data_IF_698115580842
#
_entry.id   IF_698115580842
#
_cell.length_a   1.000
_cell.length_b   1.000
_cell.length_c   1.000
_cell.angle_alpha   90.00
_cell.angle_beta   90.00
_cell.angle_gamma   90.00
#
_symmetry.space_group_name_H-M   'P 1'
#
loop_
_entity.id
_entity.type
_entity.pdbx_description
1 polymer ?
#
# COMPACT_ATOMS: atom_id res chain seq x y z
N UNK A 1 2.06 5.70 13.88
CA UNK A 1 2.86 6.78 14.05
C UNK A 1 4.43 6.41 14.61
N UNK A 2 4.56 5.63 15.22
CA UNK A 2 5.68 5.06 15.15
C UNK A 2 6.51 3.88 14.03
N UNK A 3 5.48 3.41 13.43
CA UNK A 3 5.19 2.61 12.57
C UNK A 3 5.91 3.20 11.08
N UNK A 4 5.37 4.49 10.39
CA UNK A 4 5.51 5.08 9.53
C UNK A 4 6.74 5.88 9.92
N UNK A 5 7.09 5.80 10.75
CA UNK A 5 8.53 7.10 11.36
C UNK A 5 9.56 5.71 11.03
N UNK A 6 9.40 4.43 11.64
CA UNK A 6 10.66 3.39 11.55
C UNK A 6 10.95 3.35 9.91
N UNK A 7 9.45 2.98 9.77
CA UNK A 7 10.11 2.59 7.86
C UNK A 7 10.57 3.81 7.09
N UNK A 8 9.87 5.10 7.27
CA UNK A 8 10.93 6.45 7.04
C UNK A 8 12.65 6.28 7.51
N UNK A 9 13.04 5.77 8.67
CA UNK A 9 14.30 5.67 8.94
C UNK A 9 14.86 4.86 7.96
N UNK A 10 14.13 3.59 8.25
CA UNK A 10 15.11 3.12 7.32
C UNK A 10 15.25 2.71 5.72
N UNK A 11 14.32 3.84 5.05
CA UNK A 11 14.46 4.36 3.82
C UNK A 11 15.14 5.61 3.23
N UNK A 12 16.48 6.07 4.36
CA UNK A 12 16.83 7.02 3.83
C UNK A 12 15.60 8.35 4.14
N UNK A 13 16.74 9.27 4.19
CA UNK A 13 16.10 10.75 4.60
C UNK A 13 15.69 11.50 3.20
N UNK A 14 15.76 10.52 2.42
CA UNK A 14 15.10 11.33 0.78
C UNK A 14 14.08 10.22 0.47
N UNK A 15 13.34 10.65 0.28
CA UNK A 15 12.49 9.38 -0.47
C UNK A 15 12.34 9.19 -1.90
N UNK A 16 12.03 8.36 -2.93
CA UNK A 16 12.22 8.21 -3.72
C UNK A 16 11.31 8.91 -4.51
N UNK A 17 11.33 9.52 -5.83
CA UNK A 17 10.75 10.37 -6.48
C UNK A 17 10.24 9.78 -7.49
N UNK A 18 8.61 9.36 -7.96
CA UNK A 18 8.03 8.65 -8.88
C UNK A 18 8.32 10.02 -9.94
N UNK A 19 8.36 8.80 -11.06
CA UNK A 19 7.67 9.91 -12.05
C UNK A 19 6.63 9.92 -12.74
N UNK A 20 6.15 10.99 -13.72
CA UNK A 20 4.43 10.79 -13.92
C UNK A 20 3.73 9.57 -14.69
N UNK A 21 2.05 9.72 -14.55
CA UNK A 21 1.56 8.94 -15.03
C UNK A 21 2.42 7.89 -16.25
N UNK A 22 2.23 6.73 -16.02
CA UNK A 22 2.37 6.53 -17.82
C UNK A 22 0.83 5.45 -18.03
N UNK A 23 1.15 5.12 -19.58
CA UNK A 23 -0.31 4.62 -20.00
C UNK A 23 -0.79 3.28 -19.76
N UNK A 24 0.07 2.77 -18.77
CA UNK A 24 -0.49 1.34 -17.73
C UNK A 24 -1.45 2.09 -16.62
N UNK A 25 -0.91 2.67 -16.33
CA UNK A 25 -1.18 3.71 -15.17
C UNK A 25 -2.72 4.44 -15.85
N UNK A 26 -2.87 4.72 -16.59
CA UNK A 26 -4.39 5.30 -17.21
C UNK A 26 -5.16 4.34 -17.66
N UNK A 27 -4.56 3.52 -18.22
CA UNK A 27 -5.33 2.36 -18.31
C UNK A 27 -6.34 1.76 -17.03
N UNK A 28 -5.19 1.57 -15.80
CA UNK A 28 -5.55 0.90 -14.37
C UNK A 28 -6.71 1.23 -14.22
N UNK A 29 -6.17 2.89 -13.86
CA UNK A 29 -7.34 3.72 -13.30
C UNK A 29 -8.74 3.80 -14.00
N UNK A 30 -8.36 3.44 -15.82
CA UNK A 30 -10.20 3.04 -16.29
C UNK A 30 -10.58 1.97 -15.98
N UNK A 31 -10.20 0.83 -15.99
CA UNK A 31 -10.84 -0.21 -15.12
C UNK A 31 -11.38 -0.02 -13.75
N UNK A 32 -11.86 1.06 -13.29
CA UNK A 32 -12.37 1.11 -11.91
C UNK A 32 -13.88 1.60 -12.57
N UNK A 33 -14.63 0.38 -12.08
CA UNK A 33 -16.16 0.66 -12.38
C UNK A 33 -17.23 1.89 -11.86
N UNK A 34 -16.72 3.00 -11.10
CA UNK A 34 -17.24 3.68 -10.80
C UNK A 34 -16.25 4.78 -10.95
N UNK A 35 -17.86 6.01 -10.94
CA UNK A 35 -17.66 7.60 -11.09
C UNK A 35 -16.23 8.01 -9.73
N UNK A 36 -15.15 8.27 -10.42
CA UNK A 36 -15.08 9.05 -8.43
C UNK A 36 -15.52 10.23 -8.57
N UNK A 37 -15.77 10.40 -7.01
CA UNK A 37 -16.10 11.40 -6.79
C UNK A 37 -14.87 12.89 -6.56
N UNK A 38 -15.78 13.89 -6.64
CA UNK A 38 -14.39 14.60 -6.44
C UNK A 38 -13.80 14.76 -5.40
N UNK A 39 -13.64 14.05 -4.31
CA UNK A 39 -13.09 13.85 -3.52
C UNK A 39 -11.86 13.00 -3.31
N UNK A 40 -12.77 12.02 -3.89
CA UNK A 40 -11.53 10.72 -4.46
C UNK A 40 -10.59 11.51 -5.79
N UNK A 41 -10.98 12.10 -6.45
CA UNK A 41 -10.08 12.61 -7.52
C UNK A 41 -8.67 13.68 -6.87
N UNK A 42 -9.56 14.39 -5.84
CA UNK A 42 -8.68 15.16 -5.49
C UNK A 42 -7.39 14.65 -4.22
N UNK A 43 -7.92 13.94 -3.13
CA UNK A 43 -7.03 12.28 -2.48
C UNK A 43 -5.72 11.95 -3.45
N UNK A 44 -6.39 11.52 -4.99
CA UNK A 44 -5.57 10.77 -5.99
C UNK A 44 -4.39 11.77 -6.64
N UNK A 45 -5.29 12.81 -6.49
CA UNK A 45 -4.17 13.98 -7.40
C UNK A 45 -2.98 14.18 -6.19
N UNK A 46 -3.45 14.53 -4.99
CA UNK A 46 -2.70 14.85 -4.05
C UNK A 46 -1.69 13.51 -3.28
N UNK A 47 -1.68 12.54 -3.96
CA UNK A 47 -1.06 11.50 -3.62
C UNK A 47 -0.16 11.22 -4.61
N UNK A 48 -0.22 11.39 -5.81
CA UNK A 48 0.24 11.56 -7.39
C UNK A 48 1.27 12.45 -6.85
N UNK A 49 1.14 13.74 -6.82
CA UNK A 49 1.82 14.66 -6.41
C UNK A 49 3.39 14.89 -5.45
N UNK A 50 2.51 13.92 -3.85
CA UNK A 50 3.40 13.53 -3.01
C UNK A 50 4.90 12.53 -3.69
N UNK A 51 4.34 11.64 -4.16
CA UNK A 51 5.14 10.59 -4.73
C UNK A 51 5.93 11.19 -5.85
N UNK A 52 5.64 12.03 -6.49
CA UNK A 52 6.62 12.75 -8.17
C UNK A 52 7.27 13.64 -7.28
N UNK A 53 7.01 14.21 -5.66
CA UNK A 53 7.89 14.73 -4.93
C UNK A 53 9.47 14.12 -4.29
N UNK A 54 10.12 14.77 -4.37
CA UNK A 54 11.67 13.79 -3.27
C UNK A 54 11.11 14.11 -1.58
N UNK A 55 10.10 14.55 -1.50
CA UNK A 55 9.37 14.00 0.05
C UNK A 55 9.21 12.68 0.12
N UNK A 56 10.01 12.08 1.52
CA UNK A 56 9.22 11.12 1.95
C UNK A 56 7.76 10.67 2.27
N UNK A 57 7.22 10.11 1.69
CA UNK A 57 5.72 9.67 1.73
C UNK A 57 5.17 8.69 2.58
N UNK A 58 4.96 9.62 3.71
CA UNK A 58 4.25 8.66 4.94
C UNK A 58 2.65 8.84 4.98
N UNK A 59 2.20 9.39 3.82
CA UNK A 59 0.62 9.34 4.06
C UNK A 59 0.21 8.63 4.47
N UNK A 60 -1.23 8.93 4.99
CA UNK A 60 -2.15 7.95 5.80
C UNK A 60 -3.47 7.91 4.52
N UNK A 61 -3.96 7.04 4.19
CA UNK A 61 -5.05 6.58 3.18
C UNK A 61 -6.19 6.63 4.07
N UNK A 62 -6.76 7.76 4.47
CA UNK A 62 -8.05 7.25 5.82
C UNK A 62 -9.21 8.34 4.94
N UNK A 63 -10.44 7.89 5.69
CA UNK A 63 -11.34 8.58 5.35
C UNK A 63 -12.75 7.91 5.56
N UNK A 64 -13.57 7.84 4.87
CA UNK A 64 -15.16 6.97 5.02
C UNK A 64 -14.64 5.45 5.06
N UNK A 65 -15.12 4.29 5.24
CA UNK A 65 -15.07 3.13 4.51
C UNK A 65 -15.77 3.16 3.29
N UNK A 66 -15.18 2.30 2.78
CA UNK A 66 -16.10 1.73 1.53
C UNK A 66 -14.54 1.84 -0.08
N UNK A 67 -15.16 2.04 -1.06
CA UNK A 67 -14.35 1.96 -2.16
C UNK A 67 -13.76 2.77 -2.34
N UNK A 68 -13.92 4.06 -1.65
CA UNK A 68 -13.13 4.90 -2.35
C UNK A 68 -11.74 5.19 -1.79
N UNK A 69 -11.94 4.88 -0.55
CA UNK A 69 -10.08 4.94 0.18
C UNK A 69 -9.42 3.84 -0.62
N UNK A 70 -10.07 2.58 -0.60
CA UNK A 70 -9.03 1.18 -0.98
C UNK A 70 -8.80 1.87 -2.88
N UNK A 71 -9.51 2.63 -3.73
CA UNK A 71 -9.17 2.98 -5.01
C UNK A 71 -8.22 3.84 -4.86
N UNK A 72 -8.07 4.40 -3.90
CA UNK A 72 -6.82 5.35 -3.80
C UNK A 72 -5.64 4.83 -3.61
N UNK A 73 -5.28 3.69 -2.59
CA UNK A 73 -4.53 2.74 -2.24
C UNK A 73 -4.14 2.29 -3.56
N UNK A 74 -5.25 1.77 -4.26
CA UNK A 74 -4.69 0.66 -5.34
C UNK A 74 -3.65 1.59 -6.43
N UNK A 75 -4.53 2.62 -6.57
CA UNK A 75 -3.89 3.81 -8.08
C UNK A 75 -2.42 4.36 -7.28
N UNK A 76 -2.03 4.47 -6.07
CA UNK A 76 -0.71 4.72 -5.61
C UNK A 76 0.02 3.93 -5.73
N UNK A 77 -0.46 2.62 -5.30
CA UNK A 77 -0.14 1.02 -5.01
C UNK A 77 0.55 0.80 -6.45
N UNK A 78 -0.08 0.53 -7.55
CA UNK A 78 0.02 0.44 -8.84
C UNK A 78 1.36 1.48 -9.52
N UNK A 79 0.94 2.95 -9.35
CA UNK A 79 2.08 3.34 -9.57
C UNK A 79 3.24 3.31 -8.97
N UNK A 80 3.66 3.04 -7.79
CA UNK A 80 4.79 2.60 -7.22
C UNK A 80 5.23 1.24 -7.98
N UNK A 81 4.29 -0.06 -7.97
CA UNK A 81 5.05 -0.73 -8.72
C UNK A 81 5.74 -0.53 -9.99
N UNK A 82 5.27 0.37 -10.92
CA UNK A 82 5.51 0.41 -12.52
C UNK A 82 6.75 1.16 -12.08
N UNK A 83 7.45 1.69 -11.36
CA UNK A 83 8.74 2.50 -10.85
C UNK A 83 10.01 1.26 -9.89
N UNK A 84 9.07 0.04 -10.35
CA UNK A 84 10.21 -1.36 -10.02
C UNK A 84 9.77 -1.11 -7.94
N UNK A 85 9.50 -0.56 -7.01
CA UNK A 85 9.50 -0.05 -5.86
C UNK A 85 8.10 -1.56 -5.30
N UNK A 86 8.34 -1.89 -3.73
CA UNK A 86 7.66 -2.89 -3.93
C UNK A 86 6.51 -2.14 -2.50
N UNK A 87 5.59 -2.65 -2.23
CA UNK A 87 4.12 -1.40 -1.37
C UNK A 87 3.95 -2.44 -0.36
N UNK A 88 3.75 -1.86 0.47
CA UNK A 88 3.59 -2.31 1.47
C UNK A 88 1.75 -1.84 1.82
N UNK A 89 0.69 -3.43 2.46
CA UNK A 89 -0.61 -2.16 2.82
C UNK A 89 -0.77 -2.91 4.00
N UNK A 90 -0.90 -2.13 5.19
CA UNK A 90 -1.39 -2.22 6.53
C UNK A 90 -2.57 -2.30 6.87
N UNK A 91 -2.85 -3.49 7.52
CA UNK A 91 -4.40 -3.42 7.82
C UNK A 91 -4.43 -3.89 9.50
N UNK A 92 -5.63 -3.71 10.02
CA UNK A 92 -5.95 -3.47 11.70
C UNK A 92 -5.85 -5.02 11.91
N UNK A 93 -6.89 -5.72 10.87
CA UNK A 93 -7.06 -7.43 11.23
C UNK A 93 -6.79 -8.15 9.97
N UNK A 94 -6.81 -9.79 10.13
CA UNK A 94 -6.71 -10.64 9.26
C UNK A 94 -7.64 -10.51 8.59
N UNK A 95 -9.33 -10.52 8.60
CA UNK A 95 -10.31 -10.42 7.88
C UNK A 95 -10.27 -8.85 6.82
N UNK A 96 -9.82 -8.22 7.68
CA UNK A 96 -9.67 -6.99 6.13
C UNK A 96 -8.17 -7.25 5.43
N UNK A 97 -7.60 -7.93 6.41
CA UNK A 97 -6.38 -8.32 5.01
C UNK A 97 -6.96 -8.87 4.03
N UNK A 98 -7.44 -10.16 4.30
CA UNK A 98 -8.49 -11.16 3.12
C UNK A 98 -9.03 -9.91 2.35
N UNK A 99 -9.72 -8.96 2.58
CA UNK A 99 -10.74 -8.74 1.64
C UNK A 99 -9.81 -7.51 0.89
N UNK A 100 -8.81 -7.18 1.51
CA UNK A 100 -8.10 -5.93 0.84
C UNK A 100 -7.29 -6.83 -0.76
N UNK A 101 -6.45 -8.02 -0.11
CA UNK A 101 -6.03 -8.89 -1.01
C UNK A 101 -6.58 -9.04 -1.96
N UNK A 102 -8.07 -9.74 -1.59
CA UNK A 102 -9.11 -10.25 -3.21
C UNK A 102 -9.16 -8.73 -3.90
N UNK A 103 -9.21 -7.70 -3.54
CA UNK A 103 -9.18 -6.42 -3.74
C UNK A 103 -8.48 -6.04 -4.72
N UNK A 104 -7.03 -5.99 -4.18
CA UNK A 104 -5.56 -6.14 -5.08
C UNK A 104 -5.42 -7.57 -6.01
N UNK A 105 -6.02 -8.16 -5.70
CA UNK A 105 -5.84 -9.32 -6.99
C UNK A 105 -6.51 -8.71 -7.88
N UNK A 106 -7.72 -9.09 -7.95
CA UNK A 106 -8.94 -8.63 -8.57
C UNK A 106 -8.56 -7.77 -9.67
N UNK A 107 -8.26 -6.27 -8.95
CA UNK A 107 -7.95 -5.08 -9.78
C UNK A 107 -6.58 -5.46 -10.73
N UNK A 108 -5.67 -6.17 -9.91
CA UNK A 108 -4.34 -6.77 -10.79
C UNK A 108 -3.99 -7.43 -11.70
N UNK A 109 -5.24 -8.84 -11.95
CA UNK A 109 -4.91 -9.42 -12.23
C UNK A 109 -4.56 -9.64 -13.98
N UNK A 110 -4.80 -8.44 -14.50
CA UNK A 110 -4.41 -8.02 -15.79
C UNK A 110 -3.68 -7.44 -16.32
N UNK A 111 -2.51 -7.41 -15.25
CA UNK A 111 -1.60 -6.41 -15.60
C UNK A 111 0.06 -7.78 -14.73
N UNK A 112 1.33 -7.31 -14.62
CA UNK A 112 2.46 -8.22 -14.48
C UNK A 112 2.51 -7.84 -12.90
N UNK A 113 1.93 -7.58 -12.05
CA UNK A 113 2.00 -7.64 -10.69
C UNK A 113 1.45 -8.59 -10.04
N UNK A 114 2.13 -8.80 -8.74
CA UNK A 114 1.87 -10.04 -7.78
C UNK A 114 1.91 -9.13 -6.34
N UNK A 115 0.36 -9.67 -6.65
CA UNK A 115 0.49 -9.38 -4.88
C UNK A 115 0.35 -10.41 -4.05
N UNK A 116 0.65 -10.71 -3.12
CA UNK A 116 0.54 -11.70 -1.52
C UNK A 116 -0.14 -11.17 -0.38
N UNK A 117 0.21 -12.23 0.65
CA UNK A 117 -0.58 -11.54 2.24
C UNK A 117 0.29 -12.26 2.79
N UNK A 118 0.28 -11.41 3.63
CA UNK A 118 0.64 -12.25 5.47
C UNK A 118 -0.64 -12.05 6.14
N UNK A 119 -1.01 -13.49 6.78
CA UNK A 119 -1.87 -13.98 7.72
C UNK A 119 -1.58 -14.87 7.98
N UNK A 120 -2.33 -15.16 9.66
CA UNK A 120 -1.93 -16.13 10.49
C UNK A 120 -2.75 -17.35 9.81
N UNK A 121 -3.59 -17.84 8.90
CA UNK A 121 -4.22 -18.31 8.22
C UNK A 121 -3.47 -19.32 6.94
N UNK A 122 -2.10 -18.40 7.13
CA UNK A 122 -1.50 -19.10 5.74
C UNK A 122 -0.58 -20.11 6.89
N UNK A 123 -0.12 -21.17 5.94
CA UNK A 123 0.74 -21.87 6.90
C UNK A 123 2.34 -21.41 7.00
N UNK A 124 2.97 -21.92 7.76
CA UNK A 124 4.81 -21.90 7.67
C UNK A 124 5.40 -21.45 6.33
N UNK A 125 4.78 -22.72 5.44
CA UNK A 125 5.56 -22.86 4.00
C UNK A 125 5.28 -21.88 3.56
N UNK A 126 4.12 -21.31 3.38
CA UNK A 126 3.36 -20.35 2.49
C UNK A 126 3.90 -18.78 2.88
N UNK A 127 3.86 -18.83 4.54
CA UNK A 127 4.91 -17.87 5.09
C UNK A 127 6.29 -17.14 4.48
N UNK A 128 6.96 -18.44 4.49
CA UNK A 128 8.22 -18.55 4.09
C UNK A 128 8.74 -18.19 2.75
N UNK A 129 7.56 -18.65 1.92
CA UNK A 129 7.48 -18.50 0.86
C UNK A 129 7.44 -17.04 0.33
N UNK A 130 6.44 -16.59 1.11
CA UNK A 130 6.15 -15.16 0.82
C UNK A 130 7.05 -14.04 1.39
N UNK A 131 8.19 -14.28 2.60
CA UNK A 131 9.17 -13.79 2.89
C UNK A 131 10.28 -13.52 1.59
N UNK A 132 10.63 -14.90 1.71
CA UNK A 132 11.59 -15.23 0.53
C UNK A 132 11.55 -14.10 -0.43
N UNK A 133 10.06 -14.36 -1.14
CA UNK A 133 9.35 -13.45 -2.14
C UNK A 133 9.80 -11.84 -2.19
N UNK A 134 9.18 -11.56 -1.21
CA UNK A 134 9.52 -9.90 -0.96
C UNK A 134 11.05 -9.84 -0.82
N UNK A 135 11.93 -10.26 0.03
CA UNK A 135 13.57 -10.08 -0.34
C UNK A 135 14.18 -10.20 -1.68
N UNK A 136 13.46 -11.19 -2.28
CA UNK A 136 14.09 -11.25 -3.73
C UNK A 136 13.69 -10.23 -4.47
N UNK A 137 12.39 -9.98 -3.84
CA UNK A 137 11.70 -8.88 -5.47
C UNK A 137 10.32 -9.49 -6.22
N UNK A 138 10.39 -10.76 -5.55
CA UNK A 138 9.25 -11.18 -6.75
C UNK A 138 8.02 -11.13 -6.30
N UNK A 139 7.97 -10.58 -4.62
CA UNK A 139 6.64 -9.88 -4.34
C UNK A 139 6.21 -8.20 -4.84
N UNK A 140 5.25 -8.05 -4.87
CA UNK A 140 5.74 -6.54 -5.52
C UNK A 140 4.62 -5.72 -4.42
N UNK A 141 3.15 -6.24 -3.86
CA UNK A 141 2.86 -5.74 -3.27
C UNK A 141 2.02 -6.92 -1.96
N UNK A 142 2.14 -6.48 -0.82
CA UNK A 142 2.11 -7.47 0.46
C UNK A 142 1.29 -6.40 1.32
N UNK A 143 -0.04 -7.36 1.50
CA UNK A 143 -1.42 -7.19 2.34
C UNK A 143 -0.96 -7.72 3.84
N UNK A 144 -1.13 -7.58 4.61
CA UNK A 144 -1.00 -8.10 5.81
C UNK A 144 -1.10 -7.04 7.28
N UNK A 145 -1.71 -7.67 8.31
CA UNK A 145 -1.58 -6.96 9.31
C UNK A 145 0.30 -6.85 9.95
N UNK A 146 0.66 -6.75 11.40
CA UNK A 146 1.91 -5.95 11.71
C UNK A 146 2.83 -7.24 11.42
N UNK A 147 2.36 -8.46 11.48
CA UNK A 147 3.26 -9.05 10.65
C UNK A 147 4.12 -8.84 9.81
N UNK A 148 3.68 -8.20 8.55
CA UNK A 148 4.32 -7.62 8.02
C UNK A 148 5.67 -6.67 7.97
N UNK A 149 5.40 -6.24 9.22
CA UNK A 149 6.66 -5.46 9.99
C UNK A 149 7.59 -5.76 10.74
N UNK A 150 7.32 -7.44 10.95
CA UNK A 150 8.61 -8.57 12.05
C UNK A 150 9.88 -8.19 11.04
N UNK A 151 10.72 -8.60 12.00
CA UNK A 151 12.31 -8.59 11.75
C UNK A 151 12.64 -9.30 10.63
N UNK A 152 12.17 -10.60 10.32
CA UNK A 152 12.50 -11.40 9.55
C UNK A 152 12.02 -10.87 7.71
N UNK A 153 11.25 -9.99 8.37
CA UNK A 153 10.75 -9.77 6.68
C UNK A 153 11.53 -8.37 6.11
N UNK A 154 11.98 -8.35 4.99
CA UNK A 154 12.90 -7.74 4.30
C UNK A 154 12.30 -7.32 2.99
N UNK A 155 12.31 -6.55 2.56
CA UNK A 155 11.83 -5.97 1.19
C UNK A 155 13.40 -5.75 0.35
N UNK A 156 13.35 -6.08 -0.92
CA UNK A 156 13.75 -5.51 -2.02
C UNK A 156 14.54 -4.42 -2.31
N UNK A 157 13.57 -3.47 -2.15
CA UNK A 157 13.08 -1.99 -2.84
C UNK A 157 11.85 -1.85 -2.47
N UNK A 158 11.41 -1.33 -1.47
CA UNK A 158 10.16 -1.00 -0.38
C UNK A 158 10.09 1.07 -0.69
N UNK A 159 9.35 1.03 -1.46
CA UNK A 159 8.79 2.44 -1.66
C UNK A 159 7.76 3.12 -1.33
N UNK A 160 6.76 2.50 -0.78
CA UNK A 160 5.21 2.91 -0.51
C UNK A 160 4.95 2.18 0.62
N UNK A 161 4.78 2.95 1.63
CA UNK A 161 3.59 1.90 2.77
C UNK A 161 2.69 2.72 3.41
N UNK A 162 1.50 1.81 2.86
CA UNK A 162 0.10 2.37 3.50
C UNK A 162 -0.62 1.82 3.93
N UNK A 163 -1.07 2.67 5.06
CA UNK A 163 -1.33 1.97 6.53
C UNK A 163 -3.01 2.77 6.41
N UNK A 164 -4.11 1.70 6.44
CA UNK A 164 -5.54 1.70 6.81
C UNK A 164 -5.74 1.49 8.08
N UNK A 165 -6.09 2.61 8.69
CA UNK A 165 -6.85 3.04 10.15
C UNK A 165 -8.25 3.02 10.45
N UNK A 166 -8.67 1.84 9.90
CA UNK A 166 -10.12 1.86 9.79
C UNK A 166 -10.48 1.75 11.16
N UNK A 167 -11.81 2.73 11.75
CA UNK A 167 -12.01 3.07 12.70
C UNK A 167 -12.22 2.04 13.69
N UNK A 168 -11.92 0.85 13.45
CA UNK A 168 -11.42 0.16 14.46
C UNK A 168 -10.47 0.25 15.75
N UNK A 169 -9.68 1.14 15.09
CA UNK A 169 -8.73 1.74 16.02
C UNK A 169 -9.39 3.07 16.89
N UNK A 170 -8.91 3.40 17.85
CA UNK A 170 -9.81 3.86 19.02
C UNK A 170 -9.36 5.38 18.58
N UNK A 171 -10.00 6.76 19.20
CA UNK A 171 -10.29 7.64 18.68
C UNK A 171 -8.72 8.35 18.81
N UNK A 172 -7.81 7.82 19.85
CA UNK A 172 -6.41 7.62 20.44
C UNK A 172 -5.32 7.71 19.09
N UNK A 173 -5.90 6.94 18.28
CA UNK A 173 -4.96 6.51 17.42
C UNK A 173 -5.15 7.23 16.08
N UNK A 174 -6.27 7.57 15.84
CA UNK A 174 -6.82 8.32 14.88
C UNK A 174 -5.78 9.71 14.87
N UNK A 175 -5.98 10.14 16.09
CA UNK A 175 -5.50 11.56 16.32
C UNK A 175 -4.03 11.17 16.26
N UNK A 176 -3.39 10.56 16.54
CA UNK A 176 -2.12 10.48 16.55
C UNK A 176 -1.63 10.21 15.20
N UNK A 177 -2.29 9.18 14.35
CA UNK A 177 -1.96 9.24 13.00
C UNK A 177 -2.22 10.22 11.72
N UNK A 178 -3.38 11.17 11.99
CA UNK A 178 -3.33 12.32 11.41
C UNK A 178 -2.70 13.60 11.07
N UNK A 179 -1.45 13.23 12.37
CA UNK A 179 -0.99 14.68 12.68
C UNK A 179 0.34 15.02 11.88
N UNK A 180 0.56 13.69 10.83
CA UNK A 180 1.62 14.15 9.00
C UNK A 180 1.28 14.61 8.26
#
# INVERSE_FOLDING_TARGET
KELVQLYAARQDAEGFQYGPDTVWQKEFEEMFPYDETDDQLTAIDDTKRDMESKKIMDRLICGDVGYGKTEIALRAAFKAVQEGKQVVYLVPTTILAQQIYNTFVQRMKDFPVRVDMMSRFRTPGEMKKTVEGLKKGYVDIIVGTHRVLSKDVQFKNLGLLIVDEEQRFGVTHKAVSYTH
#
